data_IF_544776085090
#
_entry.id   IF_544776085090
#
_cell.length_a   1.000
_cell.length_b   1.000
_cell.length_c   1.000
_cell.angle_alpha   90.00
_cell.angle_beta   90.00
_cell.angle_gamma   90.00
#
_symmetry.space_group_name_H-M   'P 1'
#
loop_
_entity.id
_entity.type
_entity.pdbx_description
1 polymer ?
#
# COMPACT_ATOMS: atom_id res chain seq x y z
N UNK A 1 -6.74 -41.11 49.95
CA UNK A 1 -6.85 -39.51 49.69
C UNK A 1 -5.91 -38.98 48.39
N UNK A 2 -6.85 -38.74 47.54
CA UNK A 2 -5.78 -38.85 46.05
C UNK A 2 -6.68 -37.28 46.00
N UNK A 3 -5.57 -36.32 46.01
CA UNK A 3 -6.01 -34.66 45.59
C UNK A 3 -5.75 -34.50 43.77
N UNK A 4 -6.51 -34.16 43.49
CA UNK A 4 -7.12 -34.38 41.34
C UNK A 4 -6.40 -32.62 41.34
N UNK A 5 -5.49 -31.98 40.43
CA UNK A 5 -5.17 -30.67 40.07
C UNK A 5 -5.69 -30.18 38.94
N UNK A 6 -6.93 -29.55 39.13
CA UNK A 6 -7.53 -29.29 38.10
C UNK A 6 -6.64 -27.98 37.61
N UNK A 7 -6.33 -28.24 35.92
CA UNK A 7 -5.19 -27.10 35.41
C UNK A 7 -6.30 -26.43 34.70
N UNK A 8 -6.59 -25.24 35.05
CA UNK A 8 -7.68 -24.51 34.51
C UNK A 8 -6.70 -23.91 33.28
N UNK A 9 -7.58 -24.15 32.15
CA UNK A 9 -6.68 -23.36 30.60
C UNK A 9 -7.92 -21.82 30.54
N UNK A 10 -7.37 -21.06 31.06
CA UNK A 10 -7.52 -19.68 30.66
C UNK A 10 -7.41 -18.97 28.90
N UNK A 11 -7.75 -19.63 28.18
CA UNK A 11 -8.38 -19.35 26.68
C UNK A 11 -9.17 -18.05 27.02
N UNK A 12 -8.03 -16.71 26.94
CA UNK A 12 -8.51 -15.43 26.94
C UNK A 12 -8.49 -15.09 25.35
N UNK A 13 -9.91 -15.30 24.88
CA UNK A 13 -10.55 -14.44 23.92
C UNK A 13 -10.68 -13.14 24.09
N UNK A 14 -9.72 -12.54 23.34
CA UNK A 14 -10.24 -11.21 23.09
C UNK A 14 -10.89 -10.72 22.30
N UNK A 15 -12.82 -11.15 22.35
CA UNK A 15 -13.64 -10.36 21.83
C UNK A 15 -13.15 -9.29 21.86
N UNK A 16 -13.31 -8.52 21.26
CA UNK A 16 -13.41 -7.08 20.99
C UNK A 16 -14.54 -6.82 20.60
N UNK A 17 -15.28 -6.43 21.36
CA UNK A 17 -16.90 -6.05 21.00
C UNK A 17 -16.39 -4.93 20.56
N UNK A 18 -16.61 -4.75 19.06
CA UNK A 18 -16.60 -3.61 17.93
C UNK A 18 -18.66 -3.00 18.53
N UNK A 19 -18.62 -2.08 19.80
CA UNK A 19 -19.24 -1.21 20.00
C UNK A 19 -18.84 0.38 19.83
N UNK A 20 -17.83 0.37 19.30
CA UNK A 20 -16.85 1.89 18.80
C UNK A 20 -18.21 2.60 17.86
N UNK A 21 -18.53 3.94 18.62
CA UNK A 21 -19.32 5.03 17.74
C UNK A 21 -18.52 5.47 16.40
N UNK A 22 -19.07 5.34 15.04
CA UNK A 22 -18.69 5.15 13.56
C UNK A 22 -18.17 7.00 13.79
N UNK A 23 -17.48 7.34 13.47
CA UNK A 23 -16.52 8.69 13.26
C UNK A 23 -17.27 9.28 12.25
N UNK A 24 -17.17 10.83 12.32
CA UNK A 24 -18.31 11.18 10.89
C UNK A 24 -17.42 12.33 10.82
N UNK A 25 -17.71 12.82 9.38
CA UNK A 25 -17.03 14.53 9.08
C UNK A 25 -16.99 15.53 10.08
N UNK A 26 -18.08 15.20 11.22
CA UNK A 26 -18.26 16.57 12.35
C UNK A 26 -17.36 16.41 13.00
N UNK A 27 -16.63 15.32 13.35
CA UNK A 27 -15.92 14.82 14.63
C UNK A 27 -14.53 15.55 14.69
N UNK A 28 -13.86 15.82 15.40
CA UNK A 28 -12.36 15.94 15.28
C UNK A 28 -11.36 15.00 14.76
N UNK A 29 -10.50 15.73 13.65
CA UNK A 29 -9.33 15.17 13.20
C UNK A 29 -8.56 14.13 13.83
N UNK A 30 -8.57 14.08 15.33
CA UNK A 30 -8.29 12.90 16.06
C UNK A 30 -9.18 11.78 16.08
N UNK A 31 -10.65 12.03 16.34
CA UNK A 31 -11.77 10.86 16.54
C UNK A 31 -11.67 10.24 15.08
N UNK A 32 -11.44 11.09 13.79
CA UNK A 32 -11.17 10.35 12.71
C UNK A 32 -10.26 9.30 12.24
N UNK A 33 -9.22 9.71 13.12
CA UNK A 33 -8.06 8.96 12.70
C UNK A 33 -7.72 7.95 13.88
N UNK A 34 -8.27 8.02 14.95
CA UNK A 34 -8.43 7.09 15.56
C UNK A 34 -9.31 6.01 15.16
N UNK A 35 -10.59 6.13 14.65
CA UNK A 35 -11.21 5.54 13.90
C UNK A 35 -10.71 4.72 12.84
N UNK A 36 -9.93 5.86 12.10
CA UNK A 36 -9.04 4.48 10.98
C UNK A 36 -8.07 4.08 10.88
N UNK A 37 -7.46 4.17 11.82
CA UNK A 37 -6.18 3.06 13.05
C UNK A 37 -7.34 1.87 13.18
N UNK A 38 -8.00 2.06 13.91
CA UNK A 38 -8.64 0.97 14.33
C UNK A 38 -9.63 0.31 13.19
N UNK A 39 -10.19 0.51 12.25
CA UNK A 39 -10.87 0.13 11.22
C UNK A 39 -9.46 -0.56 10.69
N UNK A 40 -8.55 0.30 9.85
CA UNK A 40 -7.32 -0.35 9.42
C UNK A 40 -6.88 -1.83 9.91
N UNK A 41 -6.45 -1.53 11.68
CA UNK A 41 -6.35 -2.82 12.07
C UNK A 41 -6.94 -4.15 12.50
N UNK A 42 -8.20 -3.78 11.99
CA UNK A 42 -9.10 -5.11 12.06
C UNK A 42 -9.02 -6.61 11.01
N UNK A 43 -8.11 -6.06 9.89
CA UNK A 43 -7.58 -7.18 9.14
C UNK A 43 -6.76 -8.10 9.75
N UNK A 44 -6.91 -9.27 9.48
CA UNK A 44 -5.88 -10.30 9.81
C UNK A 44 -5.46 -10.71 8.52
N UNK A 45 -3.99 -10.16 8.30
CA UNK A 45 -3.30 -10.33 6.68
C UNK A 45 -2.17 -11.16 6.99
N UNK A 46 -2.19 -12.27 5.49
CA UNK A 46 -0.94 -12.81 5.29
C UNK A 46 -0.54 -12.87 4.01
N UNK A 47 0.39 -13.25 3.85
CA UNK A 47 1.26 -13.26 1.96
C UNK A 47 1.61 -14.74 2.34
N UNK A 48 1.67 -15.19 0.79
CA UNK A 48 2.17 -16.47 0.08
C UNK A 48 3.69 -16.46 0.10
N UNK A 49 4.37 -17.54 0.85
CA UNK A 49 5.81 -17.16 0.42
C UNK A 49 6.15 -18.68 -0.34
N UNK A 50 5.07 -19.35 -0.71
CA UNK A 50 5.22 -20.18 -1.83
C UNK A 50 5.17 -21.78 -0.83
N UNK A 51 5.43 -21.82 0.53
CA UNK A 51 5.57 -22.55 1.15
C UNK A 51 4.81 -22.47 2.68
N UNK A 52 4.31 -20.96 3.03
CA UNK A 52 3.62 -21.15 4.32
C UNK A 52 3.19 -20.06 4.00
N UNK A 53 2.18 -19.46 4.28
CA UNK A 53 1.66 -18.15 5.08
C UNK A 53 2.14 -17.43 6.02
N UNK A 54 2.41 -16.25 5.69
CA UNK A 54 3.10 -15.42 6.87
C UNK A 54 2.43 -14.37 7.24
N UNK A 55 2.49 -13.79 8.45
CA UNK A 55 1.47 -12.85 8.82
C UNK A 55 2.27 -11.12 9.07
N UNK A 56 1.37 -10.92 8.11
CA UNK A 56 1.72 -8.85 8.17
C UNK A 56 1.44 -8.13 8.73
N UNK A 57 2.19 -7.17 9.89
CA UNK A 57 1.79 -6.48 10.54
C UNK A 57 0.99 -4.83 9.63
N UNK A 58 0.51 -4.61 10.47
CA UNK A 58 -0.11 -3.06 9.78
C UNK A 58 0.22 -2.16 10.61
N UNK A 59 0.66 -1.39 10.40
CA UNK A 59 1.51 -0.10 10.23
C UNK A 59 0.45 1.28 10.85
N UNK A 60 0.34 1.02 12.08
CA UNK A 60 -1.11 1.98 12.91
C UNK A 60 -0.62 3.46 12.93
N UNK A 61 0.46 4.15 12.41
CA UNK A 61 0.31 5.44 12.02
C UNK A 61 0.57 5.50 10.48
N UNK A 62 -0.61 6.42 10.18
CA UNK A 62 -0.48 6.84 8.38
C UNK A 62 1.09 7.50 7.95
N UNK A 63 1.10 6.72 7.21
CA UNK A 63 2.36 7.53 6.49
C UNK A 63 2.30 8.58 5.23
N UNK A 64 0.54 8.80 5.14
CA UNK A 64 -0.04 9.69 5.09
C UNK A 64 -1.20 10.20 5.33
N UNK A 65 -1.28 11.46 5.54
CA UNK A 65 -2.66 12.21 6.24
C UNK A 65 -2.97 13.13 4.96
N UNK A 66 -4.13 13.15 4.23
CA UNK A 66 -4.39 13.81 3.19
C UNK A 66 -5.60 14.34 2.75
N UNK A 67 -6.32 15.33 1.95
CA UNK A 67 -7.60 15.77 1.93
C UNK A 67 -7.34 15.98 -0.18
N UNK A 68 -8.53 16.04 -0.44
CA UNK A 68 -8.87 16.14 -2.27
C UNK A 68 -9.89 17.28 -1.86
N UNK A 69 -9.78 18.59 -2.04
CA UNK A 69 -10.63 19.54 -2.64
C UNK A 69 -11.44 19.71 -3.54
N UNK A 70 -10.71 18.15 -4.73
CA UNK A 70 -11.73 18.15 -5.99
C UNK A 70 -12.68 17.15 -6.18
N UNK A 71 -12.30 15.91 -5.22
CA UNK A 71 -13.33 14.44 -4.65
C UNK A 71 -14.17 15.35 -3.76
N UNK A 72 -13.60 16.32 -3.02
CA UNK A 72 -14.58 16.53 -1.79
C UNK A 72 -13.80 15.21 -0.25
N UNK A 73 -12.82 14.96 -0.04
CA UNK A 73 -12.41 13.83 0.79
C UNK A 73 -11.82 15.00 1.71
N UNK A 74 -12.62 15.02 3.26
CA UNK A 74 -12.03 16.31 3.76
C UNK A 74 -10.92 15.45 4.97
N UNK A 75 -10.60 14.35 5.16
CA UNK A 75 -10.10 13.78 5.98
C UNK A 75 -9.85 12.58 5.60
N UNK A 76 -8.16 11.72 5.09
CA UNK A 76 -8.31 10.63 4.56
C UNK A 76 -7.06 10.33 5.26
N UNK A 77 -6.34 8.92 5.57
CA UNK A 77 -5.44 8.23 5.93
C UNK A 77 -4.59 6.83 5.11
N UNK A 78 -3.63 7.78 4.63
CA UNK A 78 -3.09 6.33 3.94
C UNK A 78 -2.02 5.02 5.16
N UNK A 79 -2.36 3.59 4.78
CA UNK A 79 -1.87 3.24 6.06
C UNK A 79 -1.27 2.08 4.92
N UNK A 80 -0.46 1.56 5.53
CA UNK A 80 0.29 0.09 5.17
C UNK A 80 0.10 -1.05 5.55
N UNK A 81 0.81 -2.19 5.20
CA UNK A 81 0.66 -3.32 6.00
C UNK A 81 2.39 -4.11 5.21
N UNK A 82 2.86 -4.61 6.47
CA UNK A 82 4.30 -4.53 6.47
C UNK A 82 4.73 -6.21 6.52
N UNK A 83 5.78 -6.95 5.70
CA UNK A 83 6.11 -7.72 6.31
C UNK A 83 6.85 -8.61 6.88
N UNK A 84 7.20 -9.26 7.54
CA UNK A 84 8.67 -9.75 8.83
C UNK A 84 9.82 -8.67 8.59
N UNK A 85 10.02 -8.03 7.59
CA UNK A 85 11.15 -7.28 6.78
C UNK A 85 11.20 -6.41 7.09
N UNK A 86 9.61 -5.58 7.01
CA UNK A 86 9.49 -4.22 7.04
C UNK A 86 9.12 -3.41 5.66
N UNK A 87 9.29 -4.33 5.00
CA UNK A 87 8.90 -4.27 3.07
C UNK A 87 7.36 -4.26 2.94
N UNK A 88 6.63 -2.56 2.91
CA UNK A 88 5.45 -2.66 2.53
C UNK A 88 5.08 -3.67 1.19
N UNK A 89 4.09 -4.63 1.70
CA UNK A 89 3.12 -5.38 0.79
C UNK A 89 2.02 -4.87 0.35
N UNK A 90 1.01 -4.44 0.83
CA UNK A 90 -0.06 -3.55 0.60
C UNK A 90 0.01 -2.07 1.73
N UNK A 91 -1.14 -1.16 0.60
CA UNK A 91 -1.71 0.11 1.12
C UNK A 91 -3.20 -0.04 1.11
N UNK A 92 -3.58 0.76 1.85
CA UNK A 92 -5.10 1.52 1.97
C UNK A 92 -5.29 2.97 2.08
N UNK A 93 -5.62 3.70 1.11
CA UNK A 93 -6.48 4.51 1.73
C UNK A 93 -7.67 4.70 2.23
N UNK A 94 -8.08 5.16 3.47
CA UNK A 94 -9.21 4.84 4.47
C UNK A 94 -9.82 6.68 4.77
N UNK A 95 -10.95 6.94 4.23
CA UNK A 95 -12.07 7.82 4.30
C UNK A 95 -13.21 7.89 4.30
N UNK A 96 -13.74 9.28 4.38
CA UNK A 96 -15.36 8.92 4.29
C UNK A 96 -15.55 9.26 2.86
N UNK A 97 -16.38 8.90 2.55
CA UNK A 97 -17.09 8.77 0.85
C UNK A 97 -17.52 10.30 0.57
N UNK A 98 -17.21 11.64 0.04
CA UNK A 98 -17.21 12.70 -0.72
C UNK A 98 -19.35 12.93 -0.61
N UNK A 99 -19.61 13.76 0.33
CA UNK A 99 -21.15 14.16 0.57
C UNK A 99 -21.96 12.92 1.50
N UNK A 100 -21.36 12.07 1.98
CA UNK A 100 -21.28 10.99 3.41
C UNK A 100 -21.76 11.92 4.79
N UNK A 101 -22.08 11.11 5.43
CA UNK A 101 -21.17 12.15 6.82
C UNK A 101 -20.49 11.11 7.89
N UNK A 102 -20.87 9.67 7.50
CA UNK A 102 -20.32 8.73 8.18
C UNK A 102 -20.14 7.38 7.65
N UNK A 103 -20.02 7.64 6.05
CA UNK A 103 -19.63 5.92 4.86
C UNK A 103 -18.29 6.12 4.95
N UNK A 104 -17.49 4.96 5.18
CA UNK A 104 -16.00 4.62 5.49
C UNK A 104 -15.72 4.25 4.21
N UNK A 105 -15.12 4.25 3.19
CA UNK A 105 -14.37 3.31 2.27
C UNK A 105 -13.21 3.33 2.36
N UNK A 106 -12.83 2.08 2.06
CA UNK A 106 -11.53 1.82 2.34
C UNK A 106 -11.10 1.17 0.71
N UNK A 107 -9.64 1.97 0.53
CA UNK A 107 -9.20 1.45 -0.80
C UNK A 107 -8.34 0.63 -0.74
N UNK A 108 -7.70 -0.50 -1.24
CA UNK A 108 -6.51 -1.23 -0.98
C UNK A 108 -6.08 -1.24 -2.72
N UNK A 109 -4.40 -1.02 -2.20
CA UNK A 109 -3.56 -1.74 -4.16
C UNK A 109 -2.61 -2.68 -2.81
N UNK A 110 -2.37 -3.72 -3.72
CA UNK A 110 -1.24 -4.43 -3.23
C UNK A 110 -0.38 -4.07 -3.63
N UNK A 111 1.05 -4.15 -2.87
CA UNK A 111 2.57 -4.16 -3.38
C UNK A 111 3.46 -4.74 -3.51
N UNK A 112 2.39 -6.16 -3.25
CA UNK A 112 3.51 -7.52 -3.68
C UNK A 112 3.45 -8.16 -4.23
N UNK A 113 4.89 -8.85 -4.21
CA UNK A 113 5.23 -10.11 -5.64
C UNK A 113 4.92 -11.07 -5.55
N UNK A 114 3.82 -11.38 -3.98
CA UNK A 114 2.89 -12.84 -4.28
C UNK A 114 1.57 -12.54 -3.60
N UNK A 115 0.69 -13.59 -3.47
CA UNK A 115 -0.49 -13.09 -3.29
C UNK A 115 -0.78 -12.95 -1.85
N UNK A 116 -1.67 -12.30 -1.29
CA UNK A 116 -2.18 -11.37 -0.26
C UNK A 116 -3.65 -12.25 0.36
N UNK A 117 -3.51 -12.13 1.17
CA UNK A 117 -4.78 -12.29 1.85
C UNK A 117 -5.34 -11.38 3.33
N UNK A 118 -6.70 -10.78 2.89
CA UNK A 118 -7.14 -9.95 4.27
C UNK A 118 -8.63 -10.54 4.64
N UNK A 119 -8.54 -10.82 5.89
CA UNK A 119 -9.78 -11.62 6.24
C UNK A 119 -10.31 -10.38 7.74
N UNK A 120 -11.82 -10.11 7.76
CA UNK A 120 -12.65 -9.28 8.32
C UNK A 120 -13.66 -10.24 8.81
N UNK A 121 -13.58 -10.50 10.54
CA UNK A 121 -14.20 -11.36 10.88
C UNK A 121 -14.56 -12.43 10.22
N UNK A 122 -13.10 -13.26 9.98
CA UNK A 122 -12.95 -14.58 9.45
C UNK A 122 -13.53 -14.92 8.01
N UNK A 123 -13.79 -13.77 7.59
CA UNK A 123 -14.33 -13.99 6.23
C UNK A 123 -13.31 -12.75 5.21
N UNK A 124 -13.49 -13.37 3.92
CA UNK A 124 -12.30 -12.36 2.84
C UNK A 124 -12.85 -11.53 2.26
N UNK A 125 -12.29 -10.58 3.28
CA UNK A 125 -12.62 -9.02 2.67
C UNK A 125 -11.75 -8.45 1.46
N UNK A 126 -11.11 -9.31 0.87
CA UNK A 126 -9.58 -8.81 0.01
C UNK A 126 -8.58 -9.67 -0.08
N UNK A 127 -8.31 -10.52 -1.38
CA UNK A 127 -7.59 -11.63 -1.40
C UNK A 127 -6.83 -11.37 -2.69
N UNK A 128 -6.24 -10.72 -2.89
CA UNK A 128 -5.06 -10.84 -4.51
C UNK A 128 -4.55 -11.46 -4.71
N UNK A 129 -4.94 -12.55 -5.61
CA UNK A 129 -4.28 -13.91 -6.32
C UNK A 129 -3.23 -13.50 -7.43
N UNK A 130 -2.71 -12.55 -7.74
CA UNK A 130 -1.31 -12.25 -8.42
C UNK A 130 -0.43 -11.37 -7.87
N UNK A 131 0.81 -11.05 -7.94
CA UNK A 131 1.12 -10.29 -7.88
C UNK A 131 0.64 -8.54 -8.24
N UNK A 132 1.07 -7.89 -7.06
CA UNK A 132 0.46 -6.68 -7.04
C UNK A 132 1.91 -5.08 -7.79
N UNK A 133 2.70 -5.72 -7.91
CA UNK A 133 4.05 -5.20 -8.63
C UNK A 133 4.87 -5.84 -9.42
N UNK A 134 5.17 -5.83 -10.77
CA UNK A 134 6.31 -6.39 -11.38
C UNK A 134 7.32 -5.71 -11.36
N UNK A 135 8.75 -5.93 -10.99
CA UNK A 135 10.16 -4.93 -10.91
C UNK A 135 10.56 -5.16 -12.54
N UNK A 136 10.91 -4.39 -12.61
CA UNK A 136 11.74 -3.93 -14.32
C UNK A 136 13.05 -3.20 -14.03
N UNK A 137 14.11 -3.62 -14.69
CA UNK A 137 15.58 -2.36 -14.38
C UNK A 137 15.13 -1.61 -15.55
N UNK A 138 15.59 -0.03 -14.28
CA UNK A 138 15.64 0.91 -15.06
C UNK A 138 16.45 1.28 -16.07
N UNK A 139 15.73 1.28 -17.53
CA UNK A 139 16.62 1.93 -18.58
C UNK A 139 18.08 2.84 -17.92
N UNK A 140 19.51 2.90 -18.38
CA UNK A 140 20.36 3.66 -18.15
C UNK A 140 20.59 4.06 -16.92
N UNK A 141 20.04 3.30 -15.64
CA UNK A 141 20.37 4.00 -14.23
C UNK A 141 21.31 3.76 -14.00
N UNK A 142 22.01 4.68 -13.08
CA UNK A 142 23.89 3.86 -12.79
C UNK A 142 23.29 3.06 -11.94
N UNK A 143 25.09 2.58 -11.20
CA UNK A 143 25.30 1.52 -10.43
C UNK A 143 24.23 1.85 -8.86
N UNK A 144 23.97 0.75 -8.57
CA UNK A 144 23.81 1.07 -7.08
C UNK A 144 25.10 1.41 -6.19
N UNK A 145 24.50 2.53 -5.20
CA UNK A 145 25.59 3.27 -4.70
C UNK A 145 26.38 2.89 -3.91
N UNK A 146 27.04 2.88 -2.95
CA UNK A 146 28.02 1.90 -1.98
C UNK A 146 27.16 2.07 -0.37
N UNK A 147 26.87 3.69 -0.55
CA UNK A 147 26.53 4.03 1.09
C UNK A 147 24.62 4.59 0.89
N UNK A 148 23.89 4.07 2.12
CA UNK A 148 22.15 4.23 2.18
C UNK A 148 22.49 5.79 1.48
N UNK A 149 23.01 6.75 2.32
CA UNK A 149 22.90 7.88 2.03
C UNK A 149 22.92 8.48 0.37
N UNK A 150 23.76 7.78 -0.21
CA UNK A 150 24.08 8.38 -1.71
C UNK A 150 22.57 7.21 -2.35
N UNK A 151 22.63 6.18 -2.08
CA UNK A 151 21.43 5.29 -2.76
C UNK A 151 20.45 6.26 -2.52
N UNK A 152 19.98 6.49 -1.35
CA UNK A 152 18.60 7.77 -1.08
C UNK A 152 18.32 8.56 -2.46
N UNK A 153 19.66 9.42 -2.69
CA UNK A 153 19.94 10.10 -3.45
C UNK A 153 19.90 10.48 -4.78
N UNK A 154 19.90 8.46 -5.47
CA UNK A 154 19.82 7.81 -6.70
C UNK A 154 18.37 7.85 -6.74
N UNK A 155 17.75 7.08 -5.47
CA UNK A 155 16.31 6.60 -6.17
C UNK A 155 15.45 8.03 -6.01
N UNK A 156 15.56 9.32 -5.47
CA UNK A 156 14.83 10.14 -5.98
C UNK A 156 15.42 10.66 -7.08
N UNK A 157 16.78 11.03 -7.58
CA UNK A 157 16.83 10.81 -9.30
C UNK A 157 16.03 10.41 -9.97
N UNK A 158 15.79 8.59 -9.53
CA UNK A 158 15.29 7.82 -10.70
C UNK A 158 13.70 8.20 -10.67
N UNK A 159 13.53 8.35 -9.62
CA UNK A 159 11.73 8.65 -9.65
C UNK A 159 11.30 9.85 -10.39
N UNK A 160 12.15 11.03 -9.99
CA UNK A 160 11.80 12.25 -11.21
C UNK A 160 12.00 11.72 -12.36
N UNK A 161 12.71 10.82 -13.25
CA UNK A 161 12.39 10.80 -14.40
C UNK A 161 11.10 9.84 -14.71
N UNK A 162 9.79 10.00 -14.07
CA UNK A 162 9.18 9.22 -14.43
C UNK A 162 7.72 10.56 -14.03
N UNK A 163 6.87 10.38 -15.07
CA UNK A 163 5.75 11.78 -14.80
C UNK A 163 4.66 10.23 -14.65
N UNK A 164 3.26 11.17 -14.48
CA UNK A 164 2.22 10.20 -14.55
C UNK A 164 0.90 11.36 -14.52
N UNK A 165 0.44 10.78 -14.80
CA UNK A 165 -1.14 11.47 -15.54
C UNK A 165 -2.20 10.37 -14.85
N UNK A 166 -3.46 10.95 -14.84
CA UNK A 166 -4.63 10.68 -14.37
C UNK A 166 -5.63 10.75 -15.33
N UNK A 167 -6.34 9.72 -15.98
CA UNK A 167 -7.10 10.65 -16.47
C UNK A 167 -9.28 10.68 -16.05
N UNK A 168 -8.54 12.06 -14.93
CA UNK A 168 -9.75 12.02 -14.13
C UNK A 168 -10.48 12.89 -14.92
N UNK A 169 -11.39 12.52 -15.69
CA UNK A 169 -12.74 13.86 -16.03
C UNK A 169 -12.21 14.55 -17.18
N UNK A 170 -10.84 14.04 -17.88
CA UNK A 170 -10.41 14.83 -19.42
C UNK A 170 -9.95 15.99 -19.44
N UNK A 171 -9.21 16.75 -18.26
CA UNK A 171 -9.04 18.00 -17.97
C UNK A 171 -7.89 18.34 -18.05
N UNK A 172 -6.66 19.75 -18.22
CA UNK A 172 -5.68 19.44 -18.22
C UNK A 172 -5.04 19.65 -17.30
N UNK A 173 -5.69 19.66 -16.12
CA UNK A 173 -5.36 19.30 -14.80
C UNK A 173 -4.98 17.63 -14.43
N UNK A 174 -4.94 16.67 -15.36
CA UNK A 174 -4.58 15.11 -15.02
C UNK A 174 -3.10 14.91 -14.60
N UNK A 175 -2.25 16.14 -14.49
CA UNK A 175 -0.77 15.70 -13.94
C UNK A 175 -0.62 15.37 -12.35
N UNK A 176 -0.50 14.28 -12.27
CA UNK A 176 -0.14 14.00 -11.06
C UNK A 176 1.66 14.40 -10.03
N UNK A 177 1.22 14.98 -9.04
CA UNK A 177 2.82 15.80 -8.44
C UNK A 177 3.30 14.69 -7.48
N UNK A 178 4.64 14.52 -8.23
CA UNK A 178 5.56 13.34 -6.99
C UNK A 178 5.87 14.40 -5.64
N UNK A 179 5.51 13.29 -4.93
CA UNK A 179 5.38 13.38 -3.26
C UNK A 179 7.79 13.04 -2.82
N UNK A 180 8.77 14.11 -3.00
CA UNK A 180 10.06 13.80 -2.96
C UNK A 180 10.38 12.76 -1.73
N UNK A 181 9.33 12.73 -0.69
CA UNK A 181 9.94 12.00 0.96
C UNK A 181 9.52 10.74 0.23
N UNK A 182 10.14 9.50 0.55
CA UNK A 182 9.33 8.22 0.27
C UNK A 182 8.44 7.87 1.52
N UNK A 183 7.62 7.19 1.48
CA UNK A 183 6.59 6.97 2.56
C UNK A 183 6.87 6.04 3.27
N UNK A 184 7.81 4.53 2.84
CA UNK A 184 8.69 4.07 3.40
C UNK A 184 9.99 3.82 2.50
N UNK A 185 10.88 3.17 3.38
CA UNK A 185 11.83 2.91 3.16
C UNK A 185 12.75 1.48 3.84
N UNK A 186 13.30 0.28 3.41
CA UNK A 186 13.50 -1.21 3.25
C UNK A 186 14.62 -1.82 2.83
N UNK A 187 15.20 -3.29 3.43
CA UNK A 187 16.10 -3.44 2.94
C UNK A 187 15.29 -4.79 3.43
N UNK A 188 15.76 -5.58 2.26
CA UNK A 188 15.72 -7.34 2.80
C UNK A 188 16.73 -8.32 1.87
N UNK A 189 16.76 -9.52 2.29
CA UNK A 189 18.04 -10.58 1.54
C UNK A 189 17.91 -10.25 0.20
N UNK A 190 16.81 -9.46 -0.57
CA UNK A 190 17.06 -9.63 -2.38
C UNK A 190 16.94 -7.69 -2.52
N UNK A 191 16.83 -7.16 -1.29
CA UNK A 191 17.26 -5.70 -1.85
C UNK A 191 17.68 -4.72 -0.62
N UNK A 192 18.80 -4.35 -1.61
CA UNK A 192 19.53 -4.04 -0.56
C UNK A 192 19.27 -2.12 -0.47
N UNK A 193 18.43 -2.26 -0.86
CA UNK A 193 17.77 -0.33 -0.25
C UNK A 193 16.29 -0.71 -1.52
N UNK A 194 15.53 -0.02 -0.83
CA UNK A 194 14.40 0.14 -1.50
C UNK A 194 13.12 1.41 -1.13
N UNK A 195 12.70 1.81 -1.56
CA UNK A 195 11.55 2.88 -1.06
C UNK A 195 10.52 3.03 -2.56
N UNK A 196 9.39 3.67 -1.16
CA UNK A 196 8.31 3.66 -2.06
C UNK A 196 7.41 5.24 -2.09
N UNK A 197 7.93 5.67 -3.46
CA UNK A 197 7.46 7.31 -3.32
C UNK A 197 5.97 7.13 -3.94
N UNK A 198 5.24 8.35 -3.99
CA UNK A 198 3.95 8.46 -4.31
C UNK A 198 4.08 9.80 -5.55
N UNK A 199 2.91 9.21 -6.16
CA UNK A 199 2.51 10.83 -7.16
C UNK A 199 1.06 10.47 -6.39
N UNK A 200 0.59 12.07 -6.72
CA UNK A 200 -0.48 12.49 -5.75
C UNK A 200 -1.31 13.48 -6.83
N UNK A 201 -2.81 13.35 -6.56
CA UNK A 201 -3.93 14.60 -6.99
C UNK A 201 -3.53 15.52 -5.60
N UNK A 202 -3.38 16.49 -5.99
CA UNK A 202 -2.56 17.73 -4.65
C UNK A 202 -2.54 16.84 -3.92
N UNK A 203 -2.79 16.10 -2.72
CA UNK A 203 -2.44 15.36 -1.71
C UNK A 203 -2.98 14.25 -1.33
N UNK A 204 -3.66 13.82 -2.34
CA UNK A 204 -4.45 12.13 -2.57
C UNK A 204 -3.73 11.40 -3.55
N UNK A 205 -2.84 10.10 -2.77
CA UNK A 205 -2.08 9.44 -3.49
C UNK A 205 -2.74 8.40 -4.32
N UNK A 206 -2.52 8.98 -5.91
CA UNK A 206 -3.25 7.77 -7.07
C UNK A 206 -2.16 6.70 -7.43
N UNK A 207 -0.46 6.96 -7.32
CA UNK A 207 0.29 5.71 -8.10
C UNK A 207 1.40 6.07 -6.99
N UNK A 208 1.96 4.56 -6.79
CA UNK A 208 2.97 4.41 -6.09
C UNK A 208 3.71 4.15 -6.92
N UNK A 209 5.01 4.46 -7.07
CA UNK A 209 6.62 4.07 -7.48
C UNK A 209 7.11 3.69 -6.60
N UNK A 210 8.17 2.17 -6.79
CA UNK A 210 8.75 1.30 -6.08
C UNK A 210 10.01 1.41 -6.60
N UNK A 211 11.17 1.71 -5.70
CA UNK A 211 12.66 1.79 -6.31
C UNK A 211 13.39 1.01 -5.46
N UNK A 212 14.03 -0.33 -6.00
CA UNK A 212 14.62 -0.79 -5.84
C UNK A 212 16.10 -1.37 -6.05
N UNK A 213 17.27 -0.69 -5.19
CA UNK A 213 18.43 -1.65 -5.79
C UNK A 213 18.56 -3.16 -5.11
N UNK A 214 18.67 -4.21 -5.92
CA UNK A 214 18.47 -5.45 -6.28
C UNK A 214 19.68 -6.29 -6.62
N UNK A 215 19.82 -7.16 -5.21
CA UNK A 215 20.60 -7.97 -5.85
C UNK A 215 21.09 -8.89 -7.28
N UNK A 216 21.75 -9.23 -7.80
CA UNK A 216 21.67 -10.21 -8.90
C UNK A 216 20.98 -11.23 -8.57
N UNK A 217 19.91 -11.76 -9.07
CA UNK A 217 19.46 -13.23 -8.55
C UNK A 217 20.02 -14.61 -8.79
N UNK A 218 21.11 -14.04 -9.31
CA UNK A 218 22.18 -15.44 -10.06
C UNK A 218 23.25 -15.61 -8.87
N UNK A 219 23.73 -16.35 -8.44
CA UNK A 219 24.73 -16.79 -7.27
C UNK A 219 26.38 -17.05 -7.93
N UNK A 220 26.53 -17.20 -8.98
CA UNK A 220 27.90 -16.14 -9.59
C UNK A 220 27.74 -15.15 -9.44
N UNK A 221 26.56 -13.96 -9.54
CA UNK A 221 26.91 -12.64 -9.70
C UNK A 221 27.41 -11.60 -8.11
N UNK A 222 28.51 -10.59 -8.28
CA UNK A 222 28.73 -10.04 -7.40
C UNK A 222 27.70 -9.28 -6.74
N UNK A 223 28.06 -8.42 -5.62
CA UNK A 223 26.99 -7.65 -5.10
C UNK A 223 27.30 -6.30 -5.96
N UNK A 224 28.27 -6.59 -6.50
CA UNK A 224 28.80 -4.92 -7.32
C UNK A 224 27.94 -5.25 -9.14
N UNK A 225 26.78 -6.42 -8.87
CA UNK A 225 26.23 -6.19 -9.67
C UNK A 225 24.80 -5.94 -10.10
N UNK A 226 24.47 -5.62 -8.71
CA UNK A 226 23.04 -4.88 -7.98
C UNK A 226 22.63 -3.83 -9.24
N UNK A 227 21.27 -4.20 -9.43
CA UNK A 227 20.48 -2.84 -10.79
C UNK A 227 19.39 -2.58 -9.84
N UNK A 228 18.79 -1.23 -10.36
CA UNK A 228 18.16 -0.43 -9.88
C UNK A 228 16.74 -0.92 -10.67
N UNK A 229 15.92 -1.53 -10.24
CA UNK A 229 14.80 -1.50 -10.22
C UNK A 229 13.59 -0.54 -10.00
N UNK A 230 12.43 -0.37 -10.65
CA UNK A 230 11.29 -0.40 -10.59
C UNK A 230 9.83 -0.88 -10.91
N UNK A 231 9.08 -0.63 -9.83
CA UNK A 231 7.92 -0.76 -10.16
C UNK A 231 6.45 -0.16 -10.11
N UNK A 232 5.33 -0.20 -10.55
CA UNK A 232 3.91 0.74 -10.22
C UNK A 232 2.62 0.36 -10.00
N UNK A 233 2.20 1.26 -9.03
CA UNK A 233 1.24 0.24 -8.73
C UNK A 233 0.27 1.37 -8.32
N UNK A 234 -1.18 1.11 -9.12
CA UNK A 234 -2.14 2.01 -8.79
C UNK A 234 -2.56 2.29 -7.65
N UNK A 235 -3.36 3.42 -7.08
CA UNK A 235 -3.76 3.36 -5.54
C UNK A 235 -5.27 4.68 -6.30
N UNK A 236 -6.14 4.32 -6.95
CA UNK A 236 -7.16 4.38 -7.48
C UNK A 236 -7.87 3.60 -8.48
N UNK A 237 -9.22 3.90 -9.04
CA UNK A 237 -9.50 3.00 -9.60
C UNK A 237 -9.78 3.26 -11.32
N UNK A 238 -9.26 4.69 -11.07
CA UNK A 238 -8.86 5.62 -12.71
C UNK A 238 -7.88 4.99 -13.16
N UNK A 239 -7.84 5.26 -14.79
CA UNK A 239 -6.83 5.49 -16.01
C UNK A 239 -5.79 5.87 -15.14
N UNK A 240 -4.74 5.13 -15.40
CA UNK A 240 -3.01 6.02 -15.27
C UNK A 240 -2.11 5.94 -16.59
N UNK A 241 -1.38 6.65 -16.82
CA UNK A 241 -0.68 6.69 -17.73
C UNK A 241 0.89 7.13 -16.77
N UNK A 242 1.81 6.51 -17.06
CA UNK A 242 3.01 7.07 -16.53
C UNK A 242 4.15 6.98 -17.50
N UNK A 243 4.94 7.78 -17.93
CA UNK A 243 5.70 8.01 -18.91
C UNK A 243 7.57 7.84 -18.45
N UNK A 244 8.30 7.27 -18.55
CA UNK A 244 10.27 7.36 -18.06
C UNK A 244 10.63 8.24 -19.10
N UNK A 245 11.05 9.50 -18.69
CA UNK A 245 12.26 10.63 -19.71
C UNK A 245 11.42 10.69 -21.16
N UNK A 246 9.89 11.06 -20.46
CA UNK A 246 9.11 11.77 -22.11
C UNK A 246 8.75 10.67 -22.73
N UNK A 247 8.78 9.35 -22.19
CA UNK A 247 8.20 7.82 -23.50
C UNK A 247 7.45 7.21 -22.56
N UNK A 248 5.87 6.77 -23.37
CA UNK A 248 5.25 5.80 -22.71
C UNK A 248 5.95 4.45 -22.40
N UNK A 249 5.59 4.25 -20.77
CA UNK A 249 6.32 3.16 -19.96
C UNK A 249 5.21 2.38 -19.35
N UNK A 250 4.22 2.81 -18.69
CA UNK A 250 3.20 1.90 -17.84
C UNK A 250 1.63 2.86 -18.10
N UNK A 251 0.62 1.85 -18.38
CA UNK A 251 -0.59 2.06 -17.88
C UNK A 251 -1.57 1.32 -17.54
N UNK A 252 -2.50 2.31 -16.69
CA UNK A 252 -3.86 0.90 -16.48
C UNK A 252 -4.88 1.76 -16.79
N UNK A 253 -5.65 0.79 -17.33
CA UNK A 253 -7.19 1.41 -17.67
C UNK A 253 -8.55 1.59 -16.72
N UNK A 254 -9.04 2.17 -16.64
CA UNK A 254 -10.24 2.58 -15.78
C UNK A 254 -10.96 0.82 -15.19
N UNK A 255 -10.59 1.21 -13.91
CA UNK A 255 -11.13 -0.49 -13.24
C UNK A 255 -13.01 -0.22 -12.86
N UNK A 256 -13.87 -0.39 -13.53
CA UNK A 256 -14.71 -0.22 -13.33
C UNK A 256 -15.99 -1.22 -12.00
N UNK A 257 -16.58 -1.35 -11.46
CA UNK A 257 -17.24 -2.29 -10.25
C UNK A 257 -18.17 -2.69 -11.18
N UNK A 258 -18.20 -4.29 -10.84
CA UNK A 258 -17.57 -4.68 -9.95
C UNK A 258 -16.62 -5.36 -9.53
N UNK A 259 -15.44 -4.78 -8.96
CA UNK A 259 -13.85 -5.05 -8.96
C UNK A 259 -13.58 -6.38 -7.93
N UNK A 260 -13.28 -7.77 -8.72
CA UNK A 260 -13.56 -8.90 -7.91
C UNK A 260 -12.22 -8.73 -6.66
N UNK A 261 -12.52 -9.39 -5.82
CA UNK A 261 -11.86 -9.71 -4.73
C UNK A 261 -10.48 -9.98 -4.66
N UNK A 262 -10.03 -10.70 -5.85
CA UNK A 262 -8.92 -11.33 -6.33
C UNK A 262 -7.70 -10.33 -7.29
N UNK A 263 -8.51 -8.81 -7.26
CA UNK A 263 -8.21 -7.94 -8.02
C UNK A 263 -6.86 -7.71 -7.49
N UNK A 264 -5.60 -6.91 -7.81
CA UNK A 264 -4.53 -6.35 -6.85
C UNK A 264 -4.95 -4.98 -6.40
N UNK A 265 -6.08 -3.97 -6.86
CA UNK A 265 -6.68 -3.42 -6.60
C UNK A 265 -8.13 -3.23 -5.85
N UNK A 266 -8.35 -2.90 -4.88
CA UNK A 266 -10.29 -3.12 -4.42
C UNK A 266 -10.30 -1.82 -3.47
N UNK A 267 -11.66 -1.44 -3.95
CA UNK A 267 -12.26 -0.66 -2.77
C UNK A 267 -13.79 -1.01 -2.11
N UNK A 268 -14.39 -0.78 -1.28
CA UNK A 268 -15.52 -1.31 -0.59
C UNK A 268 -15.75 -0.12 0.74
N UNK A 269 -16.72 0.25 0.99
CA UNK A 269 -17.80 0.26 2.29
C UNK A 269 -17.16 -0.09 3.42
N UNK A 270 -16.60 -0.07 4.58
CA UNK A 270 -16.31 -0.56 5.70
C UNK A 270 -17.51 -0.23 6.77
N UNK A 271 -18.05 -1.39 7.26
CA UNK A 271 -17.28 -2.88 7.06
C UNK A 271 -18.01 -3.87 5.62
N UNK A 272 -17.28 -4.80 5.16
CA UNK A 272 -17.37 -5.46 4.42
C UNK A 272 -18.47 -6.51 4.33
N UNK A 273 -19.61 -6.34 3.72
CA UNK A 273 -20.63 -7.01 3.26
C UNK A 273 -20.93 -8.53 3.15
N UNK A 274 -19.76 -9.45 2.77
CA UNK A 274 -19.35 -10.02 1.84
C UNK A 274 -18.11 -11.00 2.22
#
# INVERSE_FOLDING_TARGET
MATATTLALFLLVCQVAVGDKVATVHDSPDERLTYMRTTGGSYEVTVDTGRTQEAVTFRDKPVLRFTNPVSGVVDGGLFVWEDSAKRPVAAAQIFIIPGTDDVWLHEFQSLSTRPLRFQYNGRSAWAPATAGVSFESIPGAPQPAATPAARLLQMRRLVRRISAQDDFEGGDEDRLRLMTTPIARYHDDSTIDGAVFVFAHGTDPELFVIIEARSPQNKQASSTDATWNVALAPMTSYALRAELDGKPYWSVQWRKEPIPVTATFKNFVFPPTH
#
